data_IF_807906301305
#
_entry.id   IF_807906301305
#
_cell.length_a   1.000
_cell.length_b   1.000
_cell.length_c   1.000
_cell.angle_alpha   90.00
_cell.angle_beta   90.00
_cell.angle_gamma   90.00
#
_symmetry.space_group_name_H-M   'P 1'
#
loop_
_entity.id
_entity.type
_entity.pdbx_description
1 polymer ?
#
# COMPACT_ATOMS: atom_id res chain seq x y z
N UNK A 1 20.10 -49.09 11.93
CA UNK A 1 20.33 -50.53 11.32
C UNK A 1 20.16 -50.55 10.05
N UNK A 2 21.19 -50.08 9.01
CA UNK A 2 20.79 -51.26 7.68
C UNK A 2 20.67 -52.30 7.60
N UNK A 3 19.62 -53.14 6.57
CA UNK A 3 20.29 -52.58 4.86
C UNK A 3 18.73 -53.60 4.05
N UNK A 4 18.48 -52.76 2.38
CA UNK A 4 18.12 -53.20 1.90
C UNK A 4 18.28 -52.60 0.42
N UNK A 5 19.06 -52.89 -0.41
CA UNK A 5 19.08 -52.45 -1.81
C UNK A 5 18.51 -53.00 -2.89
N UNK A 6 18.15 -52.70 -3.90
CA UNK A 6 18.78 -53.43 -5.38
C UNK A 6 17.82 -52.16 -6.56
N UNK A 7 18.78 -51.56 -7.40
CA UNK A 7 18.51 -50.97 -8.88
C UNK A 7 18.29 -52.44 -9.93
N UNK A 8 17.81 -52.32 -11.30
CA UNK A 8 18.23 -51.96 -12.26
C UNK A 8 18.38 -50.67 -12.96
N UNK A 9 19.48 -49.91 -13.62
CA UNK A 9 19.91 -49.82 -15.09
C UNK A 9 18.99 -49.43 -16.23
N UNK A 10 19.35 -48.37 -16.71
CA UNK A 10 19.16 -47.74 -17.94
C UNK A 10 19.05 -48.15 -19.36
N UNK A 11 18.78 -48.14 -20.35
CA UNK A 11 19.18 -48.42 -21.87
C UNK A 11 18.76 -47.00 -22.68
N UNK A 12 19.86 -46.50 -23.27
CA UNK A 12 19.77 -44.96 -24.16
C UNK A 12 19.54 -45.57 -25.89
N UNK A 13 19.03 -45.12 -26.59
CA UNK A 13 18.91 -44.61 -28.06
C UNK A 13 19.09 -44.09 -28.41
N UNK A 14 19.88 -42.94 -29.68
CA UNK A 14 19.49 -41.83 -29.78
C UNK A 14 18.53 -41.61 -31.45
N UNK A 15 18.35 -40.57 -32.03
CA UNK A 15 18.09 -40.09 -33.07
C UNK A 15 17.77 -40.75 -34.34
N UNK A 16 17.41 -40.74 -35.28
CA UNK A 16 17.27 -40.19 -36.32
C UNK A 16 15.97 -39.19 -37.43
N UNK A 17 15.83 -38.37 -38.23
CA UNK A 17 14.34 -37.74 -38.54
C UNK A 17 14.78 -38.42 -39.99
N UNK A 18 13.29 -37.80 -40.53
CA UNK A 18 13.11 -37.62 -42.15
C UNK A 18 11.06 -37.88 -42.48
N UNK A 19 10.74 -37.41 -43.02
CA UNK A 19 9.33 -37.38 -43.31
C UNK A 19 8.49 -36.31 -43.33
N UNK A 20 8.84 -35.87 -45.22
CA UNK A 20 7.90 -35.04 -45.66
C UNK A 20 6.94 -34.99 -45.28
N UNK A 21 5.88 -33.63 -45.40
CA UNK A 21 3.95 -33.85 -46.00
C UNK A 21 3.44 -32.69 -45.58
N UNK A 22 3.30 -31.86 -46.44
CA UNK A 22 2.17 -31.14 -46.53
C UNK A 22 1.23 -31.66 -47.54
N UNK A 23 0.32 -31.03 -48.24
CA UNK A 23 -0.37 -29.79 -47.52
C UNK A 23 -2.22 -30.71 -47.54
N UNK A 24 -2.59 -29.77 -46.75
CA UNK A 24 -4.23 -29.58 -47.04
C UNK A 24 -5.27 -28.92 -46.06
N UNK A 25 -5.13 -27.49 -46.50
CA UNK A 25 -6.18 -26.57 -45.82
C UNK A 25 -6.86 -26.25 -47.60
N UNK A 26 -8.49 -26.32 -47.50
CA UNK A 26 -8.94 -25.94 -46.36
C UNK A 26 -10.34 -25.72 -46.17
N UNK A 27 -10.86 -25.94 -44.57
CA UNK A 27 -12.11 -25.62 -44.23
C UNK A 27 -12.68 -23.98 -43.86
N UNK A 28 -13.75 -23.47 -44.72
CA UNK A 28 -14.31 -22.56 -44.16
C UNK A 28 -15.68 -22.56 -43.01
N UNK A 29 -14.86 -22.08 -42.31
CA UNK A 29 -16.66 -21.69 -41.09
C UNK A 29 -16.51 -20.79 -40.80
N UNK A 30 -17.27 -19.63 -41.38
CA UNK A 30 -18.53 -19.19 -41.10
C UNK A 30 -18.73 -18.60 -39.53
N UNK A 31 -18.70 -17.01 -39.71
CA UNK A 31 -19.07 -16.33 -38.77
C UNK A 31 -20.60 -16.35 -38.22
N UNK A 32 -21.02 -15.85 -36.77
CA UNK A 32 -22.16 -16.27 -36.87
C UNK A 32 -23.16 -14.36 -36.72
N UNK A 33 -24.04 -14.67 -36.81
CA UNK A 33 -24.81 -13.82 -37.41
C UNK A 33 -25.03 -12.75 -36.59
N UNK A 34 -25.09 -11.07 -36.71
CA UNK A 34 -24.65 -9.72 -36.50
C UNK A 34 -26.61 -9.47 -35.54
N UNK A 35 -26.98 -9.41 -34.56
CA UNK A 35 -28.10 -9.33 -33.81
C UNK A 35 -28.35 -7.78 -33.81
N UNK A 36 -29.07 -7.21 -34.69
CA UNK A 36 -29.93 -5.73 -34.70
C UNK A 36 -30.67 -5.88 -33.55
N UNK A 37 -30.39 -4.68 -32.89
CA UNK A 37 -31.37 -4.15 -31.57
C UNK A 37 -32.75 -3.80 -32.23
N UNK A 38 -33.73 -4.50 -31.89
CA UNK A 38 -35.41 -4.04 -31.56
C UNK A 38 -35.60 -2.57 -31.34
N UNK A 39 -36.28 -1.80 -31.92
CA UNK A 39 -37.02 -0.52 -31.67
C UNK A 39 -38.13 -0.67 -30.88
N UNK A 40 -38.35 0.18 -30.32
CA UNK A 40 -40.27 0.28 -29.18
C UNK A 40 -39.68 1.78 -28.91
N UNK A 41 -40.86 2.44 -28.61
CA UNK A 41 -40.96 3.99 -28.97
C UNK A 41 -41.07 4.91 -27.63
N UNK A 42 -40.73 5.80 -27.46
CA UNK A 42 -40.91 6.24 -26.10
C UNK A 42 -42.01 7.13 -26.03
N UNK A 43 -42.32 7.50 -24.90
CA UNK A 43 -42.66 8.46 -24.50
C UNK A 43 -42.76 10.09 -24.67
N UNK A 44 -43.07 11.08 -25.16
CA UNK A 44 -42.73 12.63 -24.96
C UNK A 44 -43.29 12.81 -23.41
N UNK A 45 -42.91 13.48 -23.42
CA UNK A 45 -43.51 15.15 -22.24
C UNK A 45 -42.62 16.12 -21.97
N UNK A 46 -42.49 17.00 -22.78
CA UNK A 46 -43.20 18.50 -22.58
C UNK A 46 -42.12 19.09 -21.45
N UNK A 47 -41.10 20.49 -21.57
CA UNK A 47 -40.35 21.13 -21.32
C UNK A 47 -41.37 22.60 -21.40
N UNK A 48 -41.59 23.00 -20.30
CA UNK A 48 -42.42 24.80 -19.78
C UNK A 48 -41.23 25.43 -19.34
N UNK A 49 -41.43 26.80 -20.01
CA UNK A 49 -40.25 27.93 -20.30
C UNK A 49 -39.93 28.75 -18.95
N UNK A 50 -39.21 29.78 -19.17
CA UNK A 50 -38.30 30.39 -17.77
C UNK A 50 -39.10 31.26 -17.21
N UNK A 51 -39.24 32.15 -16.09
CA UNK A 51 -39.87 33.26 -15.84
C UNK A 51 -38.75 34.44 -15.21
N UNK A 52 -38.07 35.04 -16.65
CA UNK A 52 -37.81 36.35 -16.30
C UNK A 52 -39.03 37.20 -14.84
N UNK A 53 -38.52 38.40 -14.44
CA UNK A 53 -38.79 39.37 -14.13
C UNK A 53 -37.78 40.72 -14.14
N UNK A 54 -37.60 41.70 -14.38
CA UNK A 54 -36.82 42.54 -13.95
C UNK A 54 -37.60 43.71 -12.31
N UNK A 55 -36.22 44.32 -12.06
CA UNK A 55 -36.34 45.23 -11.16
C UNK A 55 -35.11 45.98 -10.30
N UNK A 56 -35.07 47.20 -10.36
CA UNK A 56 -33.55 48.18 -10.20
C UNK A 56 -33.83 49.31 -9.11
N UNK A 57 -32.95 49.69 -8.43
CA UNK A 57 -32.80 51.08 -8.16
C UNK A 57 -32.96 50.49 -6.34
N UNK A 58 -31.91 50.74 -5.09
CA UNK A 58 -31.64 52.07 -4.75
C UNK A 58 -31.63 52.36 -3.35
N UNK A 59 -31.21 52.49 -2.24
CA UNK A 59 -30.29 53.49 -1.71
C UNK A 59 -29.82 53.22 -0.26
N UNK A 60 -28.87 53.32 -0.06
CA UNK A 60 -28.08 54.20 1.25
C UNK A 60 -27.70 53.20 2.24
N UNK A 61 -26.11 53.38 2.68
CA UNK A 61 -25.67 53.47 4.50
C UNK A 61 -25.08 52.23 4.64
N UNK A 62 -23.81 53.23 4.90
CA UNK A 62 -22.97 52.54 5.78
C UNK A 62 -21.75 51.43 6.02
N UNK A 63 -20.32 52.44 5.80
CA UNK A 63 -19.42 52.11 6.54
C UNK A 63 -18.01 50.90 6.27
N UNK A 64 -16.66 51.24 6.31
CA UNK A 64 -16.03 50.66 5.53
C UNK A 64 -15.92 48.85 6.18
N UNK A 65 -15.80 48.16 5.89
CA UNK A 65 -15.37 46.31 6.56
C UNK A 65 -13.92 46.68 5.57
N UNK A 66 -13.23 46.63 6.67
CA UNK A 66 -11.62 45.98 6.37
C UNK A 66 -11.46 44.91 6.10
N UNK A 67 -11.44 44.86 4.63
CA UNK A 67 -10.50 43.47 4.27
C UNK A 67 -10.15 42.34 4.26
N UNK A 68 -10.41 41.32 5.18
CA UNK A 68 -9.21 41.00 5.94
C UNK A 68 -9.03 39.57 4.92
N UNK A 69 -7.53 40.34 4.76
CA UNK A 69 -6.39 39.32 3.65
C UNK A 69 -6.87 38.04 4.52
N UNK A 70 -7.78 36.76 3.94
CA UNK A 70 -7.18 35.14 4.11
C UNK A 70 -5.93 35.26 4.27
N UNK A 71 -5.63 34.90 5.60
CA UNK A 71 -3.65 34.38 5.52
C UNK A 71 -3.90 33.07 4.88
N UNK A 72 -2.78 32.09 4.01
CA UNK A 72 -3.19 30.86 3.56
C UNK A 72 -3.10 29.70 4.35
N UNK A 73 -4.20 28.82 4.12
CA UNK A 73 -4.30 28.10 4.93
C UNK A 73 -2.92 26.78 5.74
N UNK A 74 -1.86 27.45 4.80
CA UNK A 74 -0.56 27.08 5.54
C UNK A 74 -0.32 27.33 6.72
N UNK A 75 -0.14 28.89 6.42
CA UNK A 75 0.58 29.70 7.68
C UNK A 75 -0.26 29.61 8.96
N UNK A 76 -1.64 29.71 8.92
CA UNK A 76 -2.71 28.97 10.10
C UNK A 76 -2.26 27.52 10.91
N UNK A 77 -1.46 26.90 10.35
CA UNK A 77 -0.68 25.57 10.58
C UNK A 77 0.39 25.52 11.47
N UNK A 78 1.23 26.19 10.88
CA UNK A 78 2.52 26.60 11.38
C UNK A 78 2.06 27.30 12.59
N UNK A 79 1.70 27.87 12.84
CA UNK A 79 1.24 28.43 14.11
C UNK A 79 1.04 27.71 15.19
N UNK A 80 0.22 26.92 14.79
CA UNK A 80 -0.25 25.90 15.89
C UNK A 80 1.01 24.59 16.61
N UNK A 81 1.53 24.10 15.66
CA UNK A 81 3.18 23.77 15.80
C UNK A 81 4.20 23.89 16.62
N UNK A 82 4.11 25.42 16.10
CA UNK A 82 5.30 26.37 17.17
C UNK A 82 4.79 26.33 18.68
N UNK A 83 3.55 26.66 18.54
CA UNK A 83 2.49 26.30 20.25
C UNK A 83 2.83 25.28 21.57
N UNK A 84 3.11 24.32 20.22
CA UNK A 84 3.86 22.58 20.94
C UNK A 84 4.87 22.54 21.85
N UNK A 85 6.22 23.69 21.01
CA UNK A 85 7.64 23.81 20.96
C UNK A 85 7.49 25.09 22.17
N UNK A 86 6.60 25.30 23.10
CA UNK A 86 7.40 25.93 24.21
C UNK A 86 6.23 25.73 25.48
N UNK A 87 7.13 24.60 26.53
CA UNK A 87 6.34 24.91 27.61
C UNK A 87 7.80 24.11 28.31
N UNK A 88 8.14 24.76 30.04
CA UNK A 88 8.95 23.92 30.25
C UNK A 88 8.82 22.58 31.37
N UNK A 89 9.52 22.14 31.81
CA UNK A 89 9.70 21.18 32.97
C UNK A 89 9.42 21.55 34.35
N UNK A 90 8.21 20.52 34.94
CA UNK A 90 8.73 20.24 36.45
C UNK A 90 7.80 19.05 37.35
N UNK A 91 8.21 18.28 37.81
CA UNK A 91 8.88 18.17 39.11
C UNK A 91 8.73 16.77 39.69
N UNK A 92 9.95 16.19 40.29
CA UNK A 92 10.36 14.80 40.58
C UNK A 92 9.36 14.64 42.30
N UNK A 93 9.04 13.19 42.37
CA UNK A 93 8.61 13.05 43.62
C UNK A 93 8.84 11.70 43.72
N UNK A 94 9.50 12.10 44.94
CA UNK A 94 10.31 10.52 45.36
C UNK A 94 9.25 9.91 46.45
N UNK A 95 9.64 8.56 46.46
CA UNK A 95 8.91 7.46 47.45
C UNK A 95 9.83 6.47 48.20
N UNK A 96 9.67 6.27 49.31
CA UNK A 96 10.54 5.15 50.27
C UNK A 96 10.37 4.19 49.91
N UNK A 97 11.33 2.91 49.95
CA UNK A 97 10.84 1.65 49.82
C UNK A 97 10.62 0.84 51.24
N UNK A 98 9.89 -0.39 50.88
CA UNK A 98 9.62 -0.97 52.36
C UNK A 98 9.88 -2.66 52.02
N UNK A 99 10.65 -3.37 52.65
CA UNK A 99 11.49 -4.41 52.01
C UNK A 99 11.01 -5.58 52.59
N UNK A 100 10.45 -6.62 51.48
CA UNK A 100 10.20 -8.08 51.65
C UNK A 100 10.36 -8.75 51.14
N UNK A 101 11.60 -9.45 51.51
CA UNK A 101 12.52 -10.72 50.86
C UNK A 101 11.68 -11.76 50.44
N UNK A 102 11.28 -11.72 49.23
CA UNK A 102 10.97 -13.36 48.78
C UNK A 102 11.55 -13.78 47.55
N UNK A 103 12.50 -14.87 47.82
CA UNK A 103 13.24 -15.26 46.61
C UNK A 103 12.68 -15.68 45.63
N UNK A 104 12.62 -14.51 44.82
CA UNK A 104 11.97 -14.46 43.19
C UNK A 104 13.26 -15.49 42.45
N UNK A 105 12.87 -16.63 42.33
CA UNK A 105 13.08 -16.85 40.61
C UNK A 105 12.90 -15.92 39.96
N UNK A 106 14.19 -15.06 38.67
CA UNK A 106 13.90 -14.10 38.05
C UNK A 106 12.61 -14.59 37.02
N UNK A 107 11.93 -14.32 37.09
CA UNK A 107 10.19 -13.68 36.04
C UNK A 107 11.20 -12.20 35.75
N UNK A 108 11.61 -12.68 34.67
CA UNK A 108 11.85 -11.23 33.60
C UNK A 108 10.97 -11.93 32.57
N UNK A 109 9.91 -10.98 32.83
CA UNK A 109 8.77 -10.70 32.01
C UNK A 109 9.55 -10.56 30.96
N UNK A 110 8.67 -11.16 29.57
CA UNK A 110 9.41 -11.73 28.58
C UNK A 110 8.81 -10.50 27.61
N UNK A 111 10.29 -9.56 27.46
CA UNK A 111 10.26 -8.28 26.69
C UNK A 111 9.96 -8.46 25.58
N UNK A 112 8.95 -7.91 24.80
CA UNK A 112 8.33 -7.82 23.63
C UNK A 112 9.02 -6.73 22.87
N UNK A 113 9.56 -6.70 21.60
CA UNK A 113 10.25 -5.31 21.13
C UNK A 113 9.43 -4.44 19.58
N UNK A 114 8.62 -5.50 19.08
CA UNK A 114 7.83 -5.38 18.08
C UNK A 114 6.22 -5.57 18.18
N UNK A 115 5.88 -5.92 19.20
CA UNK A 115 4.48 -5.69 19.85
C UNK A 115 4.40 -4.96 21.37
N UNK A 116 3.68 -4.22 21.41
CA UNK A 116 2.76 -3.43 22.75
C UNK A 116 2.11 -4.26 23.53
N UNK A 117 1.78 -4.35 24.73
CA UNK A 117 1.09 -4.96 25.74
C UNK A 117 -0.42 -4.26 25.62
N UNK A 118 -1.42 -5.14 25.03
CA UNK A 118 -2.66 -5.08 25.18
C UNK A 118 -3.47 -6.60 25.11
N UNK A 119 -5.00 -6.25 24.82
CA UNK A 119 -5.61 -7.72 24.70
C UNK A 119 -5.77 -8.13 23.67
N UNK A 120 -5.42 -7.32 22.59
CA UNK A 120 -6.31 -7.47 21.39
C UNK A 120 -5.19 -9.55 20.87
N UNK A 121 -3.67 -9.13 21.21
CA UNK A 121 -3.08 -10.29 20.25
C UNK A 121 -2.78 -11.28 21.63
N UNK A 122 -3.17 -12.32 20.95
CA UNK A 122 -2.73 -13.51 22.16
C UNK A 122 -1.44 -13.96 22.22
N UNK A 123 -0.68 -13.94 23.51
CA UNK A 123 0.34 -14.26 23.44
C UNK A 123 1.21 -15.07 22.99
N UNK A 124 0.54 -16.42 21.83
CA UNK A 124 1.52 -17.33 20.50
C UNK A 124 1.55 -15.89 19.46
N UNK A 125 0.29 -15.19 19.29
CA UNK A 125 0.30 -14.12 18.08
C UNK A 125 1.45 -13.90 18.72
N UNK A 126 1.87 -13.08 19.29
CA UNK A 126 3.07 -11.73 19.89
C UNK A 126 4.40 -12.56 19.62
N UNK A 127 4.68 -13.74 20.04
CA UNK A 127 5.42 -14.41 20.08
C UNK A 127 5.64 -14.92 18.71
N UNK A 128 4.85 -15.21 17.65
CA UNK A 128 5.12 -15.29 16.15
C UNK A 128 5.43 -13.91 15.22
N UNK A 129 5.20 -12.73 15.60
CA UNK A 129 5.04 -11.66 14.92
C UNK A 129 6.84 -11.34 15.38
N UNK A 130 7.03 -11.66 16.94
CA UNK A 130 8.56 -11.56 16.97
C UNK A 130 9.43 -12.65 16.58
N UNK A 131 8.99 -13.43 16.53
CA UNK A 131 10.10 -14.13 15.99
C UNK A 131 10.16 -14.03 14.40
N UNK A 132 8.91 -13.66 13.29
CA UNK A 132 8.95 -13.95 12.58
C UNK A 132 8.84 -12.40 11.44
N UNK A 133 8.24 -11.94 12.15
CA UNK A 133 8.16 -10.10 11.47
C UNK A 133 7.12 -10.13 10.77
N UNK A 134 5.80 -10.50 11.24
CA UNK A 134 4.75 -10.90 10.22
C UNK A 134 3.56 -11.75 10.96
N UNK A 135 2.59 -10.98 11.12
CA UNK A 135 0.92 -12.32 11.55
C UNK A 135 -0.12 -12.03 10.25
N UNK A 136 -0.76 -13.17 10.32
CA UNK A 136 -1.63 -13.16 9.53
C UNK A 136 -3.45 -13.24 10.28
N UNK A 137 -4.70 -12.17 10.06
CA UNK A 137 -5.05 -12.50 10.67
C UNK A 137 -6.70 -12.63 9.79
N UNK A 138 -7.57 -13.92 9.76
CA UNK A 138 -8.06 -14.45 8.68
C UNK A 138 -9.21 -13.68 8.88
N UNK A 139 -10.28 -13.50 8.04
CA UNK A 139 -11.22 -12.79 7.55
C UNK A 139 -11.49 -11.33 8.28
N UNK A 140 -10.36 -11.11 8.78
CA UNK A 140 -10.73 -9.12 9.43
C UNK A 140 -11.48 -7.89 8.87
N UNK A 141 -11.37 -8.24 7.11
CA UNK A 141 -12.33 -7.18 6.74
C UNK A 141 -13.28 -7.40 6.44
N UNK A 142 -14.72 -7.23 6.53
CA UNK A 142 -15.48 -7.64 5.97
C UNK A 142 -15.87 -7.38 4.62
N UNK A 143 -16.53 -8.91 4.07
CA UNK A 143 -16.78 -8.91 2.44
C UNK A 143 -17.57 -7.50 1.92
N UNK A 144 -18.33 -6.82 2.78
CA UNK A 144 -19.29 -5.63 1.95
C UNK A 144 -17.93 -4.53 1.66
N UNK A 145 -17.11 -3.91 3.19
CA UNK A 145 -16.05 -3.18 2.82
C UNK A 145 -15.10 -3.22 1.34
N UNK A 146 -14.83 -4.74 1.61
CA UNK A 146 -13.94 -5.30 0.16
C UNK A 146 -15.05 -5.00 -1.22
N UNK A 147 -16.01 -4.90 -0.90
CA UNK A 147 -17.05 -4.77 -2.34
C UNK A 147 -17.14 -3.37 -2.34
N UNK A 148 -16.75 -2.12 -1.23
CA UNK A 148 -16.71 -0.90 -1.73
C UNK A 148 -15.47 -0.66 -2.09
N UNK A 149 -14.55 -0.81 -1.97
CA UNK A 149 -13.18 -0.56 -2.36
C UNK A 149 -13.05 -1.13 -4.03
N UNK A 150 -13.39 -2.32 -4.14
CA UNK A 150 -13.30 -2.86 -4.93
C UNK A 150 -14.42 -2.17 -6.21
N UNK A 151 -15.24 -1.57 -6.19
CA UNK A 151 -16.51 -0.45 -6.66
C UNK A 151 -15.73 0.96 -6.88
N UNK A 152 -15.45 1.57 -5.23
CA UNK A 152 -14.60 2.60 -5.78
C UNK A 152 -13.04 3.01 -6.98
N UNK A 153 -12.67 1.60 -6.81
CA UNK A 153 -11.41 1.22 -7.91
C UNK A 153 -11.76 1.58 -9.09
N UNK A 154 -12.90 0.61 -9.59
CA UNK A 154 -13.37 0.61 -10.80
C UNK A 154 -14.26 1.82 -11.41
N UNK A 155 -14.37 2.78 -10.78
CA UNK A 155 -14.82 4.05 -10.97
C UNK A 155 -13.82 5.08 -10.98
N UNK A 156 -12.64 4.84 -10.07
CA UNK A 156 -11.07 6.04 -10.43
C UNK A 156 -10.49 5.24 -11.40
N UNK A 157 -11.01 4.11 -12.30
CA UNK A 157 -10.01 2.98 -13.53
C UNK A 157 -10.61 4.01 -14.78
N UNK A 158 -11.89 3.96 -14.67
CA UNK A 158 -13.38 4.78 -15.78
C UNK A 158 -13.06 5.92 -15.47
N UNK A 159 -12.37 6.91 -14.89
CA UNK A 159 -11.94 8.69 -14.61
C UNK A 159 -13.59 9.05 -14.35
N UNK A 160 -14.10 8.34 -13.67
CA UNK A 160 -15.82 8.86 -13.12
C UNK A 160 -15.17 9.76 -11.56
N UNK A 161 -14.14 9.15 -10.77
CA UNK A 161 -13.67 9.78 -9.39
C UNK A 161 -12.32 9.99 -9.58
N UNK A 162 -11.97 11.12 -9.10
CA UNK A 162 -10.71 11.63 -9.64
C UNK A 162 -9.74 12.80 -8.31
N UNK A 163 -9.97 11.64 -7.32
CA UNK A 163 -9.41 11.90 -5.65
C UNK A 163 -8.07 13.19 -6.33
N UNK A 164 -8.14 14.29 -5.23
CA UNK A 164 -7.36 14.67 -5.28
C UNK A 164 -5.86 14.09 -4.15
N UNK A 165 -4.35 14.49 -5.66
CA UNK A 165 -3.32 13.68 -4.70
C UNK A 165 -3.20 12.34 -4.90
N UNK A 166 -3.78 11.71 -5.95
CA UNK A 166 -4.11 10.11 -6.14
C UNK A 166 -2.89 9.97 -7.59
N UNK A 167 -2.34 9.14 -7.33
CA UNK A 167 -1.08 8.87 -7.95
C UNK A 167 -1.47 7.26 -8.84
N UNK A 168 -1.97 7.63 -10.07
CA UNK A 168 -1.73 6.47 -11.51
C UNK A 168 -0.87 5.83 -11.30
N UNK A 169 -0.34 4.45 -11.01
CA UNK A 169 0.47 4.04 -11.70
C UNK A 169 -0.25 3.15 -13.13
N UNK A 170 0.55 2.79 -14.43
CA UNK A 170 0.65 2.02 -15.19
C UNK A 170 1.26 0.98 -15.48
N UNK A 171 1.77 -0.11 -15.70
CA UNK A 171 2.87 -1.00 -15.88
C UNK A 171 3.45 -0.19 -17.23
N UNK A 172 4.86 -0.34 -17.48
CA UNK A 172 5.17 -0.22 -19.25
C UNK A 172 5.22 -1.07 -20.01
N UNK A 173 4.32 -2.69 -19.46
CA UNK A 173 3.93 -3.74 -20.43
C UNK A 173 2.79 -3.13 -20.95
N UNK A 174 1.73 -2.31 -20.06
CA UNK A 174 0.50 -2.20 -21.07
C UNK A 174 0.87 -1.09 -22.55
N UNK A 175 0.37 -1.60 -23.38
CA UNK A 175 0.42 -1.13 -24.63
C UNK A 175 -0.48 0.22 -25.04
N UNK A 176 0.51 0.84 -25.45
CA UNK A 176 -0.15 2.90 -25.79
C UNK A 176 -1.63 2.84 -26.33
N UNK A 177 -1.76 1.69 -26.57
CA UNK A 177 -2.92 1.68 -28.44
C UNK A 177 -4.41 1.56 -27.62
N UNK A 178 -4.46 1.24 -26.12
CA UNK A 178 -5.72 0.69 -25.90
C UNK A 178 -6.31 2.28 -25.18
N UNK A 179 -7.35 2.63 -25.74
CA UNK A 179 -7.47 4.60 -25.24
C UNK A 179 -8.66 4.10 -24.31
N UNK A 180 -8.94 3.29 -23.97
CA UNK A 180 -10.43 3.01 -23.56
C UNK A 180 -10.08 3.06 -21.77
N UNK A 181 -10.28 3.68 -20.94
CA UNK A 181 -10.10 4.23 -19.35
C UNK A 181 -10.84 2.65 -18.70
N UNK A 182 -9.91 1.67 -18.67
CA UNK A 182 -10.55 0.40 -17.65
C UNK A 182 -9.39 -0.11 -16.49
N UNK A 183 -10.19 -0.85 -15.81
CA UNK A 183 -8.82 -1.58 -14.92
C UNK A 183 -7.86 -2.21 -15.44
N UNK A 184 -7.74 -2.45 -16.53
CA UNK A 184 -6.73 -3.56 -16.88
C UNK A 184 -5.63 -2.13 -17.16
N UNK A 185 -5.74 -1.26 -16.91
CA UNK A 185 -4.76 -0.27 -16.94
C UNK A 185 -4.36 0.22 -16.40
N UNK A 186 -4.35 0.26 -15.44
CA UNK A 186 -4.11 0.67 -13.88
C UNK A 186 -3.86 -0.54 -13.08
N UNK A 187 -2.35 -0.43 -12.59
CA UNK A 187 -1.68 -1.54 -11.68
C UNK A 187 -1.85 -1.20 -10.54
N UNK A 188 -1.82 0.31 -10.00
CA UNK A 188 -1.34 0.62 -8.75
C UNK A 188 -2.40 1.99 -8.90
N UNK A 189 -3.09 2.16 -7.64
CA UNK A 189 -3.23 3.35 -6.80
C UNK A 189 -2.35 4.07 -5.88
N UNK A 190 -1.84 4.84 -5.63
CA UNK A 190 -1.48 5.56 -4.32
C UNK A 190 -1.49 6.56 -4.01
N UNK A 191 -1.64 6.88 -2.36
CA UNK A 191 -2.45 8.44 -2.26
C UNK A 191 -3.70 8.74 -2.23
N UNK A 192 -4.41 7.86 -1.66
CA UNK A 192 -5.39 7.51 -2.14
C UNK A 192 -6.54 8.82 -0.67
N UNK A 193 -5.81 9.08 0.65
CA UNK A 193 -6.39 9.80 1.46
C UNK A 193 -7.31 10.72 1.24
N UNK A 194 -7.49 11.14 0.17
CA UNK A 194 -8.69 12.25 -0.02
C UNK A 194 -9.58 11.00 -0.65
N UNK A 195 -9.62 10.43 -1.28
CA UNK A 195 -10.81 9.48 -1.63
C UNK A 195 -11.38 8.65 -0.51
N UNK A 196 -12.62 9.47 -0.23
CA UNK A 196 -13.80 8.97 1.30
C UNK A 196 -13.67 7.33 1.27
N UNK A 197 -13.85 6.42 -0.10
CA UNK A 197 -14.29 5.32 0.22
C UNK A 197 -13.29 4.63 0.57
N UNK A 198 -11.69 4.87 -0.04
CA UNK A 198 -10.83 4.07 -0.12
C UNK A 198 -10.15 3.98 1.66
N UNK A 199 -10.12 5.49 1.75
CA UNK A 199 -9.73 5.98 2.90
C UNK A 199 -10.19 5.22 4.32
N UNK A 200 -11.41 4.84 4.06
CA UNK A 200 -12.44 3.62 5.10
C UNK A 200 -11.28 2.62 5.51
N UNK A 201 -10.43 2.22 4.83
CA UNK A 201 -9.73 1.06 4.85
C UNK A 201 -8.96 1.29 6.16
N UNK A 202 -8.06 2.90 6.08
CA UNK A 202 -7.32 3.39 7.24
C UNK A 202 -8.29 3.62 8.87
N UNK A 203 -9.54 3.98 8.74
CA UNK A 203 -9.91 4.56 9.66
C UNK A 203 -10.86 3.23 10.02
N UNK A 204 -11.18 1.98 9.36
CA UNK A 204 -11.72 0.89 9.66
C UNK A 204 -11.17 0.35 10.88
N UNK A 205 -12.35 0.03 12.28
CA UNK A 205 -11.76 -0.18 13.59
C UNK A 205 -11.35 -1.56 13.69
N UNK A 206 -12.04 -2.48 12.79
CA UNK A 206 -11.04 -3.70 12.62
C UNK A 206 -9.22 -3.98 12.31
N UNK A 207 -9.02 -2.73 11.56
CA UNK A 207 -7.74 -2.77 11.27
C UNK A 207 -7.17 -2.08 12.15
N UNK A 208 -7.71 -0.91 12.70
CA UNK A 208 -6.91 -0.15 13.75
C UNK A 208 -6.98 -0.46 15.44
N UNK A 209 -7.75 -1.63 15.52
CA UNK A 209 -7.61 -2.23 17.01
C UNK A 209 -6.27 -3.26 16.74
N UNK A 210 -5.50 -3.69 15.60
CA UNK A 210 -4.40 -4.38 15.47
C UNK A 210 -3.30 -4.01 15.55
N UNK A 211 -3.60 -2.40 14.63
CA UNK A 211 -2.71 -1.76 14.11
C UNK A 211 -2.25 -0.67 16.22
N UNK A 212 -2.89 -0.69 16.65
CA UNK A 212 -2.70 0.13 17.78
C UNK A 212 -1.78 -1.11 18.85
N UNK A 213 -1.40 -2.05 18.39
CA UNK A 213 -0.76 -3.49 18.60
C UNK A 213 0.87 -2.99 18.50
N UNK A 214 1.29 -2.18 17.36
CA UNK A 214 2.48 -2.24 17.06
C UNK A 214 2.59 -0.82 17.27
N UNK A 215 2.04 0.58 16.91
CA UNK A 215 1.92 1.44 16.84
C UNK A 215 1.62 2.38 18.18
N UNK A 216 0.89 2.02 19.25
CA UNK A 216 0.36 2.04 20.20
C UNK A 216 -1.13 3.47 19.67
N UNK A 217 -1.82 4.11 20.53
CA UNK A 217 -3.12 5.01 20.49
C UNK A 217 -3.24 5.71 19.43
N UNK A 218 -1.93 7.02 19.39
CA UNK A 218 -1.63 7.64 18.64
C UNK A 218 -1.14 7.07 16.83
N UNK A 219 -2.18 7.24 16.22
CA UNK A 219 -2.34 6.38 14.71
C UNK A 219 -2.04 7.51 13.65
N UNK A 220 -0.97 7.12 12.80
CA UNK A 220 -0.91 8.08 11.68
C UNK A 220 -0.98 7.46 10.42
N UNK A 221 -2.05 7.39 9.55
CA UNK A 221 -1.78 6.64 7.90
C UNK A 221 -0.49 7.18 7.53
N UNK A 222 0.65 6.73 6.98
CA UNK A 222 1.50 7.28 6.46
C UNK A 222 1.83 7.20 4.80
N UNK A 223 1.27 5.74 4.42
CA UNK A 223 0.97 5.35 2.75
C UNK A 223 -0.18 4.26 2.44
N UNK A 224 -0.29 5.20 1.26
CA UNK A 224 -1.98 4.06 1.03
C UNK A 224 -1.79 3.22 -0.47
N UNK A 225 -2.13 2.16 -0.30
CA UNK A 225 -2.14 1.65 -1.91
C UNK A 225 -3.26 0.66 -2.23
N UNK A 226 -3.33 0.80 -3.15
CA UNK A 226 -4.34 -0.43 -3.68
C UNK A 226 -3.84 -0.87 -5.16
N UNK A 227 -3.53 -2.37 -4.96
CA UNK A 227 -2.26 -3.09 -6.06
C UNK A 227 -3.42 -3.97 -6.98
N UNK A 228 -3.58 -3.30 -8.46
CA UNK A 228 -4.05 -4.30 -9.34
C UNK A 228 -2.91 -5.33 -9.88
N UNK A 229 -2.45 -6.40 -9.35
CA UNK A 229 -1.05 -7.16 -9.95
C UNK A 229 -1.69 -7.44 -11.20
N UNK A 230 -1.36 -7.03 -12.67
CA UNK A 230 -1.36 -7.47 -13.95
C UNK A 230 -1.20 -8.86 -14.16
N UNK A 231 -1.63 -10.05 -15.22
CA UNK A 231 -1.17 -11.21 -15.67
C UNK A 231 0.66 -10.41 -16.02
N UNK A 232 1.29 -12.03 -16.11
CA UNK A 232 2.74 -12.06 -16.79
C UNK A 232 2.72 -12.88 -17.84
N UNK A 233 2.74 -12.48 -18.89
CA UNK A 233 2.73 -12.81 -20.00
C UNK A 233 4.25 -13.80 -20.27
N UNK A 234 5.13 -13.93 -19.43
CA UNK A 234 6.32 -15.05 -18.95
C UNK A 234 7.11 -14.26 -18.39
N UNK A 235 7.20 -12.59 -18.76
CA UNK A 235 8.16 -11.73 -19.11
C UNK A 235 8.74 -10.79 -17.58
N UNK A 236 8.10 -11.86 -16.78
CA UNK A 236 8.69 -11.74 -15.22
C UNK A 236 7.88 -9.94 -14.81
N UNK A 237 7.44 -9.06 -15.48
CA UNK A 237 7.13 -7.91 -15.24
C UNK A 237 6.34 -7.20 -14.26
N UNK A 238 5.51 -8.65 -13.32
CA UNK A 238 4.53 -8.35 -12.51
C UNK A 238 5.57 -8.72 -11.51
N UNK A 239 6.38 -8.98 -11.22
CA UNK A 239 7.10 -8.98 -10.01
C UNK A 239 7.71 -8.25 -9.22
N UNK A 240 7.29 -7.81 -7.74
CA UNK A 240 8.02 -7.43 -6.85
C UNK A 240 8.83 -7.49 -6.59
N UNK A 241 10.17 -7.19 -6.50
CA UNK A 241 11.76 -7.97 -6.46
C UNK A 241 11.47 -7.70 -4.72
N UNK A 242 12.40 -8.40 -3.81
CA UNK A 242 12.27 -8.50 -2.49
C UNK A 242 13.04 -7.16 -2.29
N UNK A 243 12.64 -6.91 -0.95
CA UNK A 243 12.48 -5.57 -0.49
C UNK A 243 12.05 -5.41 0.81
N UNK A 244 12.54 -3.97 1.56
CA UNK A 244 11.98 -3.79 2.82
C UNK A 244 11.61 -2.61 2.54
N UNK A 245 10.24 -2.18 3.40
CA UNK A 245 9.36 -0.83 2.86
C UNK A 245 10.19 0.07 3.67
N UNK A 246 10.90 -0.14 4.53
CA UNK A 246 11.45 1.29 5.61
C UNK A 246 12.36 1.97 4.52
N UNK A 247 13.36 1.47 3.54
CA UNK A 247 14.01 1.99 2.02
C UNK A 247 13.55 3.19 1.93
N UNK A 248 11.51 3.10 1.62
CA UNK A 248 11.48 4.31 1.29
C UNK A 248 10.59 5.20 1.92
N UNK A 249 10.94 5.06 3.77
CA UNK A 249 10.37 5.59 4.64
C UNK A 249 11.24 6.95 5.32
N UNK A 250 10.81 7.87 5.39
CA UNK A 250 12.39 8.29 5.89
C UNK A 250 11.78 9.20 7.72
N UNK A 251 11.22 7.99 8.31
CA UNK A 251 10.97 8.03 9.79
C UNK A 251 10.93 6.82 10.31
N UNK A 252 11.30 7.06 12.03
CA UNK A 252 12.03 6.07 12.88
C UNK A 252 11.18 6.38 14.07
N UNK A 253 11.21 5.46 15.35
CA UNK A 253 11.46 4.12 14.96
C UNK A 253 11.05 2.74 14.16
N UNK A 254 11.54 2.09 13.36
CA UNK A 254 11.10 1.35 13.01
C UNK A 254 10.00 0.24 13.74
N UNK A 255 10.00 -0.01 14.81
CA UNK A 255 9.12 -0.77 15.88
C UNK A 255 7.73 -0.49 15.98
N UNK A 256 7.94 0.93 15.38
CA UNK A 256 6.49 1.45 16.04
C UNK A 256 5.79 1.78 14.28
N UNK A 257 5.84 0.86 13.19
CA UNK A 257 5.36 1.03 12.10
C UNK A 257 4.95 -0.03 11.14
N UNK A 258 4.06 -0.27 10.90
CA UNK A 258 3.43 -1.47 10.45
C UNK A 258 2.75 -1.36 9.43
N UNK A 259 2.37 -1.93 8.28
CA UNK A 259 2.32 -2.38 7.29
C UNK A 259 0.99 -3.34 7.41
N UNK A 260 -0.61 -2.85 7.16
CA UNK A 260 -1.39 -3.73 6.93
C UNK A 260 -1.62 -3.73 5.63
N UNK A 261 -1.54 -4.77 4.89
CA UNK A 261 -2.37 -5.63 3.65
C UNK A 261 -3.52 -6.71 3.42
N UNK A 262 -4.40 -6.32 2.72
CA UNK A 262 -5.62 -7.28 3.01
C UNK A 262 -5.81 -7.73 1.82
N UNK A 263 -6.47 -9.06 1.45
CA UNK A 263 -6.60 -9.28 0.26
C UNK A 263 -7.98 -9.40 -0.34
N UNK A 264 -8.42 -8.95 -1.01
CA UNK A 264 -9.45 -8.10 -1.93
C UNK A 264 -10.14 -9.10 -2.69
N UNK A 265 -9.65 -10.71 -2.84
CA UNK A 265 -9.82 -11.53 -3.41
C UNK A 265 -9.10 -12.74 -2.65
N UNK A 266 -9.12 -14.11 -3.56
CA UNK A 266 -8.26 -15.51 -3.46
C UNK A 266 -7.21 -14.90 -3.68
N UNK A 267 -5.86 -15.37 -2.94
CA UNK A 267 -4.41 -14.83 -3.54
C UNK A 267 -3.81 -15.81 -2.78
N UNK A 268 -3.73 -16.75 -3.97
CA UNK A 268 -2.03 -17.82 -4.23
C UNK A 268 -0.48 -17.24 -4.69
N UNK A 269 -0.25 -18.38 -5.03
CA UNK A 269 1.04 -18.42 -5.32
C UNK A 269 0.62 -18.60 -6.61
N UNK A 270 -0.34 -18.79 -7.83
CA UNK A 270 -0.87 -18.44 -9.05
C UNK A 270 -0.73 -17.38 -9.54
N UNK A 271 -1.45 -16.47 -8.71
CA UNK A 271 -2.02 -14.76 -8.78
C UNK A 271 -0.86 -14.08 -8.40
N UNK A 272 0.04 -14.87 -7.22
CA UNK A 272 1.29 -13.55 -7.34
C UNK A 272 1.05 -13.45 -5.62
N UNK A 273 0.82 -14.45 -4.93
CA UNK A 273 0.71 -13.90 -3.46
C UNK A 273 2.46 -13.18 -2.69
N UNK A 274 1.88 -12.60 -1.63
CA UNK A 274 3.17 -12.34 -1.01
C UNK A 274 4.45 -13.33 -0.78
N UNK A 275 5.38 -12.65 -1.06
CA UNK A 275 6.58 -13.90 -0.39
C UNK A 275 7.26 -13.25 0.79
N UNK A 276 7.58 -13.65 1.74
CA UNK A 276 8.26 -13.44 2.84
C UNK A 276 9.28 -14.20 3.81
N UNK A 277 10.49 -13.24 3.81
CA UNK A 277 11.93 -14.10 4.64
C UNK A 277 11.69 -13.91 6.31
N UNK A 278 10.85 -15.13 6.74
CA UNK A 278 10.70 -14.48 8.65
C UNK A 278 11.92 -14.24 9.32
N UNK A 279 12.15 -13.40 9.81
CA UNK A 279 12.95 -13.30 11.19
C UNK A 279 13.96 -12.12 10.64
N UNK A 280 13.84 -11.88 9.21
CA UNK A 280 14.56 -10.89 8.74
C UNK A 280 14.57 -9.42 9.12
N UNK A 281 13.22 -9.00 9.70
CA UNK A 281 12.77 -8.03 10.34
C UNK A 281 13.84 -7.34 11.58
N UNK A 282 14.55 -8.29 12.26
CA UNK A 282 15.71 -8.02 13.26
C UNK A 282 17.12 -7.73 12.60
N UNK A 283 16.97 -7.81 11.55
CA UNK A 283 18.59 -7.25 10.60
C UNK A 283 18.11 -5.94 10.60
N UNK A 284 19.50 -5.22 9.84
CA UNK A 284 19.15 -4.11 9.24
C UNK A 284 18.76 -3.18 8.05
N UNK A 285 18.07 -2.27 7.97
CA UNK A 285 18.09 -1.67 6.47
C UNK A 285 19.17 -2.07 5.40
N UNK A 286 18.72 -2.78 4.62
CA UNK A 286 19.68 -2.96 3.25
C UNK A 286 19.67 -1.84 2.65
N UNK A 287 20.96 -1.98 1.60
CA UNK A 287 20.96 -0.71 0.47
C UNK A 287 20.07 -1.72 -0.61
N UNK A 288 19.13 -1.13 -1.47
CA UNK A 288 18.18 -0.96 -2.54
C UNK A 288 19.14 -0.71 -3.54
N UNK A 289 18.54 -1.16 -4.53
CA UNK A 289 18.81 -0.67 -6.43
C UNK A 289 17.59 -0.71 -7.25
N UNK A 290 17.78 -0.61 -8.18
CA UNK A 290 16.92 -0.81 -9.30
C UNK A 290 17.57 -2.46 -9.92
N UNK A 291 17.00 -3.79 -9.91
CA UNK A 291 17.38 -4.39 -10.45
C UNK A 291 17.42 -5.31 -11.82
N UNK A 292 18.64 -5.70 -12.31
CA UNK A 292 19.16 -5.31 -13.83
C UNK A 292 18.14 -6.76 -14.24
N UNK A 293 16.77 -6.82 -14.36
CA UNK A 293 15.79 -7.70 -14.80
C UNK A 293 15.72 -7.65 -16.54
N UNK A 294 15.58 -8.59 -17.66
CA UNK A 294 15.38 -8.35 -18.59
C UNK A 294 13.58 -7.82 -18.91
N UNK A 295 13.56 -6.99 -19.64
CA UNK A 295 12.33 -6.28 -19.90
C UNK A 295 11.80 -4.72 -19.09
N UNK A 296 12.99 -4.61 -18.30
CA UNK A 296 13.10 -3.41 -17.33
C UNK A 296 12.25 -3.71 -16.09
N UNK A 297 12.30 -2.42 -14.98
CA UNK A 297 11.86 -2.62 -14.09
C UNK A 297 10.91 -1.12 -13.68
N UNK A 298 9.55 -1.71 -13.24
CA UNK A 298 8.55 -0.57 -12.83
C UNK A 298 9.11 0.57 -12.21
N UNK A 299 8.57 1.85 -12.27
CA UNK A 299 9.62 2.79 -11.55
C UNK A 299 9.34 2.62 -9.92
N UNK A 300 10.34 2.91 -8.86
CA UNK A 300 10.16 2.55 -7.39
C UNK A 300 9.82 1.24 -6.92
N UNK A 301 10.46 0.02 -7.76
CA UNK A 301 10.74 -1.38 -7.41
C UNK A 301 12.01 -1.75 -7.03
N UNK A 302 12.69 -0.66 -6.33
CA UNK A 302 13.83 -1.61 -5.76
C UNK A 302 14.09 -2.39 -5.09
N UNK A 303 15.47 -3.21 -5.23
CA UNK A 303 15.27 -4.50 -5.06
C UNK A 303 16.63 -4.28 -3.93
N UNK A 304 16.59 -5.83 -3.03
CA UNK A 304 17.75 -5.54 -1.82
C UNK A 304 19.18 -6.38 -3.06
N UNK A 305 19.77 -5.31 -3.28
CA UNK A 305 21.03 -6.23 -3.78
C UNK A 305 21.70 -7.66 -2.73
N UNK A 306 21.81 -7.19 -1.66
CA UNK A 306 22.14 -8.36 -0.58
C UNK A 306 21.28 -8.96 0.44
N UNK A 307 20.76 -10.50 0.25
CA UNK A 307 20.42 -10.83 1.13
C UNK A 307 20.96 -11.96 1.12
N UNK A 308 20.70 -13.26 1.78
CA UNK A 308 21.41 -14.71 2.15
C UNK A 308 20.11 -15.05 1.41
N UNK A 309 20.27 -16.01 0.53
CA UNK A 309 18.81 -16.40 -0.73
C UNK A 309 18.77 -17.66 -0.18
N UNK A 310 19.47 -18.58 1.21
CA UNK A 310 18.88 -19.71 1.48
C UNK A 310 18.19 -19.27 2.96
N UNK A 311 17.54 -18.39 3.21
CA UNK A 311 16.43 -18.08 3.85
C UNK A 311 15.07 -18.79 3.47
N UNK A 312 14.69 -19.53 4.15
CA UNK A 312 13.26 -20.20 3.82
C UNK A 312 12.05 -19.14 3.66
N UNK A 313 11.71 -19.02 2.37
CA UNK A 313 10.42 -18.07 2.17
C UNK A 313 9.18 -18.97 2.42
N UNK A 314 8.36 -17.87 3.05
CA UNK A 314 6.93 -18.45 2.88
C UNK A 314 6.04 -17.62 2.13
N UNK A 315 5.17 -18.47 1.46
CA UNK A 315 4.10 -17.93 1.13
C UNK A 315 3.04 -17.60 0.89
N UNK A 316 2.56 -15.99 1.52
CA UNK A 316 1.26 -16.33 2.20
C UNK A 316 -0.02 -16.31 1.49
N UNK A 317 -0.51 -17.32 1.47
CA UNK A 317 -1.82 -17.79 0.55
C UNK A 317 -3.21 -17.08 1.64
N UNK A 318 -3.79 -16.33 1.18
CA UNK A 318 -4.97 -15.72 1.54
C UNK A 318 -6.30 -15.88 1.16
N UNK A 319 -7.49 -15.89 2.05
CA UNK A 319 -9.08 -15.61 1.25
C UNK A 319 -8.74 -14.15 1.35
N UNK A 320 -10.33 -14.24 0.53
CA UNK A 320 -10.67 -12.11 0.64
C UNK A 320 -11.09 -12.27 1.85
N UNK A 321 -10.70 -11.16 2.38
CA UNK A 321 -10.97 -10.69 3.53
C UNK A 321 -9.69 -10.88 4.75
N UNK A 322 -8.84 -11.52 4.62
CA UNK A 322 -7.69 -11.82 5.19
C UNK A 322 -6.89 -10.60 5.25
N UNK A 323 -6.08 -10.29 6.02
CA UNK A 323 -5.33 -9.11 6.45
C UNK A 323 -3.83 -9.78 7.16
N UNK A 324 -2.33 -9.44 6.36
CA UNK A 324 -1.45 -9.35 6.92
C UNK A 324 -0.39 -8.16 7.31
N UNK A 325 -0.55 -8.12 8.61
CA UNK A 325 0.40 -7.42 9.47
C UNK A 325 1.89 -7.32 9.44
N UNK A 326 2.73 -6.28 8.66
CA UNK A 326 4.10 -6.96 8.88
C UNK A 326 5.05 -5.94 9.24
N UNK A 327 6.16 -5.97 9.73
CA UNK A 327 7.14 -4.72 9.89
C UNK A 327 7.98 -4.36 8.99
N UNK A 328 8.45 -3.03 8.56
CA UNK A 328 8.96 -2.51 7.49
C UNK A 328 10.25 -3.36 7.05
N UNK A 329 11.09 -3.40 8.34
CA UNK A 329 11.87 -4.64 8.01
C UNK A 329 12.00 -5.49 7.32
N UNK A 330 10.65 -6.03 7.22
CA UNK A 330 10.81 -7.84 6.90
C UNK A 330 10.95 -7.54 5.17
N UNK A 331 11.99 -8.76 4.81
CA UNK A 331 12.17 -9.01 3.24
C UNK A 331 11.33 -9.71 3.09
N UNK A 332 10.29 -8.71 2.02
CA UNK A 332 9.26 -9.61 1.20
C UNK A 332 9.21 -9.06 -0.11
N UNK A 333 8.22 -9.35 -1.04
CA UNK A 333 8.32 -9.29 -2.06
C UNK A 333 6.91 -10.18 -2.63
N UNK A 334 6.42 -9.88 -4.10
CA UNK A 334 5.70 -10.93 -4.95
C UNK A 334 5.96 -11.40 -5.72
N UNK A 335 5.39 -12.91 -5.80
CA UNK A 335 5.30 -13.95 -6.94
C UNK A 335 5.03 -13.22 -8.42
N UNK A 336 4.89 -14.05 -9.30
CA UNK A 336 4.39 -14.03 -10.99
C UNK A 336 2.98 -13.79 -10.88
N UNK A 337 1.94 -13.27 -11.65
CA UNK A 337 0.88 -13.57 -11.28
C UNK A 337 0.45 -14.44 -12.71
N UNK A 338 0.11 -15.85 -12.50
CA UNK A 338 0.35 -16.49 -14.04
C UNK A 338 -1.09 -17.18 -14.18
N UNK A 339 -1.91 -15.56 -13.81
CA UNK A 339 -3.12 -16.38 -14.09
C UNK A 339 -3.60 -15.13 -15.23
N UNK A 340 -5.24 -15.06 -15.68
CA UNK A 340 -5.63 -14.14 -16.70
C UNK A 340 -5.92 -12.74 -16.35
N UNK A 341 -6.38 -13.25 -14.84
CA UNK A 341 -6.99 -12.25 -14.08
C UNK A 341 -6.05 -11.09 -13.24
N UNK A 342 -6.54 -10.01 -13.05
CA UNK A 342 -5.48 -9.08 -12.28
C UNK A 342 -6.24 -9.11 -10.79
N UNK A 343 -4.96 -9.25 -10.02
CA UNK A 343 -4.92 -9.21 -8.53
C UNK A 343 -4.97 -8.24 -7.47
N UNK A 344 -6.34 -8.13 -6.79
CA UNK A 344 -6.34 -7.13 -6.31
C UNK A 344 -5.86 -7.00 -4.67
N UNK A 345 -5.18 -5.94 -3.78
CA UNK A 345 -5.13 -6.12 -2.78
C UNK A 345 -5.38 -4.40 -2.42
N UNK A 346 -5.52 -4.24 -1.10
CA UNK A 346 -5.36 -2.88 -0.58
C UNK A 346 -4.54 -2.93 1.07
N UNK A 347 -3.48 -1.76 0.86
CA UNK A 347 -2.63 -1.71 1.96
C UNK A 347 -2.91 -0.16 2.36
N UNK A 348 -2.38 -0.28 3.92
CA UNK A 348 -2.03 1.40 4.44
C UNK A 348 -0.55 0.58 5.04
N UNK A 349 0.63 1.89 5.31
CA UNK A 349 1.56 1.55 6.21
C UNK A 349 0.79 2.91 7.25
N UNK A 350 1.05 2.24 8.96
CA UNK A 350 0.78 3.12 9.58
C UNK A 350 1.93 3.53 10.52
N UNK A 351 2.01 4.18 11.29
CA UNK A 351 2.98 4.84 12.51
C UNK A 351 2.33 5.28 13.20
N UNK A 352 3.44 5.02 14.60
CA UNK A 352 3.04 5.69 15.64
C UNK A 352 3.32 7.33 15.32
N UNK A 353 2.34 8.28 16.05
CA UNK A 353 2.50 9.96 15.61
C UNK A 353 3.82 10.41 16.61
N UNK A 354 4.31 9.50 17.16
CA UNK A 354 5.13 9.67 18.85
C UNK A 354 7.01 9.21 17.20
N UNK A 355 6.79 8.67 15.83
CA UNK A 355 7.49 8.57 14.96
C UNK A 355 7.90 10.00 14.79
N UNK A 356 9.71 10.22 14.57
CA UNK A 356 10.44 11.35 14.13
C UNK A 356 10.97 11.37 12.44
N UNK A 357 10.83 12.18 11.78
CA UNK A 357 11.70 12.02 10.44
C UNK A 357 13.18 12.10 10.84
N UNK A 358 13.95 11.64 9.83
CA UNK A 358 15.34 11.68 9.80
C UNK A 358 15.86 12.14 8.33
N UNK A 359 16.79 12.16 8.64
CA UNK A 359 17.70 12.61 7.11
C UNK A 359 18.40 11.78 7.08
N UNK A 360 18.33 11.75 5.67
CA UNK A 360 18.40 10.29 4.93
C UNK A 360 20.16 10.42 3.74
N UNK A 361 20.32 11.48 4.01
CA UNK A 361 21.96 11.93 3.05
C UNK A 361 22.56 11.37 3.69
N UNK A 362 23.48 11.01 2.76
CA UNK A 362 24.70 9.84 3.32
C UNK A 362 24.30 8.74 3.72
N UNK A 363 23.03 8.33 3.67
CA UNK A 363 22.42 7.25 3.93
C UNK A 363 22.16 6.02 3.00
N UNK A 364 21.87 4.80 3.63
CA UNK A 364 21.43 4.01 1.69
C UNK A 364 19.69 4.46 1.94
N UNK A 365 19.47 5.49 1.72
CA UNK A 365 18.21 6.13 1.52
C UNK A 365 18.53 7.18 0.91
N UNK A 366 19.57 8.14 0.56
CA UNK A 366 19.21 9.11 -0.14
C UNK A 366 19.33 9.25 -1.79
N UNK A 367 19.10 7.62 -2.24
CA UNK A 367 18.50 7.37 -3.62
C UNK A 367 17.21 8.00 -3.87
N UNK A 368 16.45 7.33 -2.76
CA UNK A 368 14.80 7.56 -2.56
C UNK A 368 14.40 9.15 -2.46
N UNK A 369 15.41 9.98 -2.14
CA UNK A 369 15.32 11.71 -2.02
C UNK A 369 15.16 12.44 -2.99
N UNK A 370 16.42 12.14 -3.44
CA UNK A 370 16.54 12.38 -5.28
C UNK A 370 15.84 11.97 -6.08
N UNK A 371 15.18 10.79 -6.02
CA UNK A 371 14.41 10.53 -6.95
C UNK A 371 12.98 11.22 -6.52
N UNK A 372 12.50 10.69 -5.81
CA UNK A 372 10.85 11.45 -5.05
C UNK A 372 11.00 13.43 -5.35
N UNK A 373 12.47 13.95 -4.82
CA UNK A 373 12.54 15.49 -5.26
C UNK A 373 12.53 15.91 -6.63
N UNK A 374 13.53 14.64 -7.24
CA UNK A 374 13.19 14.65 -8.78
C UNK A 374 12.16 14.70 -9.73
N UNK A 375 11.15 13.79 -9.03
CA UNK A 375 9.90 13.60 -9.74
C UNK A 375 8.92 14.63 -8.82
N UNK A 376 8.64 15.34 -7.82
CA UNK A 376 8.70 16.81 -7.30
C UNK A 376 8.32 18.17 -7.93
N UNK A 377 9.94 18.47 -8.58
CA UNK A 377 9.83 19.25 -9.38
C UNK A 377 10.05 19.30 -10.62
N UNK A 378 9.74 17.45 -11.27
CA UNK A 378 8.98 18.05 -12.73
C UNK A 378 7.10 17.94 -12.62
N UNK A 379 6.52 17.81 -11.30
CA UNK A 379 5.59 18.45 -11.66
C UNK A 379 4.98 19.54 -11.05
N UNK A 380 5.84 20.14 -9.71
CA UNK A 380 5.62 21.41 -9.25
C UNK A 380 6.40 22.87 -9.50
N UNK A 381 7.51 22.19 -10.76
CA UNK A 381 8.29 23.28 -11.17
C UNK A 381 9.44 23.46 -10.11
N UNK A 382 10.45 24.01 -10.34
CA UNK A 382 11.95 24.10 -9.26
C UNK A 382 11.71 25.09 -8.06
N UNK A 383 10.80 26.44 -8.59
CA UNK A 383 10.80 27.36 -7.69
C UNK A 383 10.35 26.82 -6.19
N UNK A 384 9.62 25.92 -5.48
CA UNK A 384 9.43 24.99 -4.73
C UNK A 384 10.78 24.23 -3.93
N UNK A 385 11.31 24.97 -2.77
CA UNK A 385 12.33 24.38 -2.21
C UNK A 385 11.86 23.22 -1.30
N UNK A 386 11.49 22.39 -2.15
CA UNK A 386 10.59 20.65 -1.64
C UNK A 386 12.05 19.77 -0.91
N UNK A 387 11.84 19.61 0.08
CA UNK A 387 12.46 18.91 0.80
C UNK A 387 11.66 17.38 0.65
N UNK A 388 12.28 15.68 1.18
CA UNK A 388 11.22 14.82 1.32
C UNK A 388 10.60 14.34 2.72
N UNK A 389 11.06 15.28 3.37
CA UNK A 389 9.70 15.72 4.79
C UNK A 389 9.17 16.50 4.55
N UNK A 390 8.87 17.62 3.74
CA UNK A 390 8.02 18.29 3.19
C UNK A 390 6.76 17.46 2.13
N UNK A 391 7.07 16.08 1.44
CA UNK A 391 6.84 14.98 0.64
C UNK A 391 5.46 14.62 1.28
N UNK A 392 7.03 13.78 2.20
CA UNK A 392 5.86 12.77 2.94
C UNK A 392 5.12 13.79 4.13
N UNK A 393 5.07 14.78 4.89
CA UNK A 393 4.38 15.26 5.78
C UNK A 393 3.20 15.96 4.86
N UNK A 394 3.04 16.87 3.14
CA UNK A 394 1.44 16.39 2.54
C UNK A 394 1.02 14.80 2.33
N UNK A 395 1.27 13.76 2.23
CA UNK A 395 0.94 12.97 1.89
C UNK A 395 0.19 11.94 3.45
N UNK A 396 0.92 12.44 4.40
CA UNK A 396 0.70 11.58 5.57
C UNK A 396 -0.76 12.32 6.76
N UNK A 397 -1.41 13.95 6.25
CA UNK A 397 -2.20 14.88 6.82
C UNK A 397 -3.15 13.60 6.42
N UNK A 398 -4.12 13.73 7.79
CA UNK A 398 -5.70 13.35 7.38
C UNK A 398 -6.67 14.01 7.07
N UNK A 399 -7.83 13.54 5.79
CA UNK A 399 -8.67 14.63 5.35
C UNK A 399 -8.67 15.99 6.29
N UNK A 400 -9.23 17.16 6.16
CA UNK A 400 -9.11 18.10 7.19
C UNK A 400 -10.41 18.03 8.38
N UNK A 401 -11.72 17.12 7.50
CA UNK A 401 -12.73 16.69 7.85
C UNK A 401 -12.85 15.74 8.98
N UNK A 402 -12.05 14.75 9.14
CA UNK A 402 -12.04 13.28 10.01
C UNK A 402 -10.90 13.41 11.29
N UNK A 403 -10.04 14.58 11.29
CA UNK A 403 -9.23 15.29 12.20
C UNK A 403 -9.81 15.33 13.99
N UNK A 404 -11.25 15.97 14.17
CA UNK A 404 -11.91 15.73 15.39
C UNK A 404 -12.16 14.19 15.98
N UNK A 405 -11.66 13.09 15.28
CA UNK A 405 -12.67 12.08 15.63
C UNK A 405 -11.83 10.75 16.23
N UNK A 406 -10.20 10.93 15.98
CA UNK A 406 -9.08 10.10 16.75
C UNK A 406 -8.83 10.33 17.82
#
# INVERSE_FOLDING_TARGET
MVWGARQPRAVARRADPSGLGRPSSPAREMAPPLIQPASCPGPRLEAEPPAELNGAETLSGGSPRAAAMEQPRAAARLQIILGHLRRPSAGAVVAHPTTGTISSASFHPQQFQYTLDNNVLTLEQRKFYEENGFLVIKNLVPDADIQRFRNEFEKICRKEVKPFGLVVMRDVTISKSEYTPSEKMTTKVQDFQEDKELFRYCTLPEILKYVECFTGPNIMAMHTMLINKPPDSGKKTSRHPLHQDLHYFPFRPSNLIVCAWTAMEHIDRNNGCLVVLPGTHKGSLKPHDYPKWEGGVNKMFHGIQDYEENNARVHLVMEKGDTVFFHPLLIHGSGQNKTQGFRKAISCHFASADCHYIDVKGTSQENIEKEVVGIANKFWGDENSMNLKLLVLLVCSFPADLVPLL
#
